data_IF_423287130890
#
_entry.id   IF_423287130890
#
_cell.length_a   1.000
_cell.length_b   1.000
_cell.length_c   1.000
_cell.angle_alpha   90.00
_cell.angle_beta   90.00
_cell.angle_gamma   90.00
#
_symmetry.space_group_name_H-M   'P 1'
#
loop_
_entity.id
_entity.type
_entity.pdbx_description
1 polymer ?
#
# COMPACT_ATOMS: atom_id res chain seq x y z
N UNK A 1 2.06 19.64 13.27
CA UNK A 1 1.64 19.70 13.16
C UNK A 1 1.17 19.06 11.83
N UNK A 2 1.22 19.46 11.70
CA UNK A 2 0.55 19.16 11.08
C UNK A 2 0.44 19.55 10.03
N UNK A 3 0.99 20.77 9.50
CA UNK A 3 0.74 21.15 8.23
C UNK A 3 0.18 20.61 7.33
N UNK A 4 -0.07 19.14 7.04
CA UNK A 4 -0.37 18.28 6.56
C UNK A 4 -1.42 18.31 6.63
N UNK A 5 -2.54 18.85 5.09
CA UNK A 5 -4.10 18.64 5.05
C UNK A 5 -4.10 17.55 4.87
N UNK A 6 -5.17 17.03 5.39
CA UNK A 6 -6.49 15.33 5.58
C UNK A 6 -6.45 15.44 4.23
N UNK A 7 -6.35 14.38 3.95
CA UNK A 7 -6.51 12.93 2.79
C UNK A 7 -7.48 13.14 2.81
N UNK A 8 -8.26 12.45 1.94
CA UNK A 8 -9.66 11.76 2.15
C UNK A 8 -9.34 10.21 2.21
N UNK A 9 -8.32 10.18 2.17
CA UNK A 9 -7.95 8.83 2.57
C UNK A 9 -7.50 8.76 4.35
N UNK A 10 -7.41 9.70 5.40
CA UNK A 10 -6.52 9.83 6.53
C UNK A 10 -8.02 8.80 7.48
N UNK A 11 -9.27 9.24 7.08
CA UNK A 11 -10.23 9.04 8.08
C UNK A 11 -10.15 7.20 7.63
N UNK A 12 -10.44 6.88 6.69
CA UNK A 12 -10.41 5.57 6.34
C UNK A 12 -9.09 4.68 6.33
N UNK A 13 -8.02 5.65 6.85
CA UNK A 13 -6.68 4.89 7.44
C UNK A 13 -6.58 4.47 8.70
N UNK A 14 -7.85 5.14 9.52
CA UNK A 14 -7.85 5.60 10.93
C UNK A 14 -8.76 3.97 11.08
N UNK A 15 -9.87 4.35 10.45
CA UNK A 15 -10.76 2.70 10.23
C UNK A 15 -9.39 1.64 10.45
N UNK A 16 -9.46 1.64 9.60
CA UNK A 16 -8.30 0.58 9.09
C UNK A 16 -7.30 0.14 9.96
N UNK A 17 -6.96 1.06 10.98
CA UNK A 17 -6.21 0.70 12.18
C UNK A 17 -6.98 -0.02 13.22
N UNK A 18 -8.00 1.06 13.59
CA UNK A 18 -8.68 0.77 14.65
C UNK A 18 -8.95 -0.65 14.38
N UNK A 19 -9.80 -1.25 13.38
CA UNK A 19 -9.95 -1.96 13.19
C UNK A 19 -9.18 -3.90 14.00
N UNK A 20 -8.00 -3.51 13.84
CA UNK A 20 -6.91 -4.21 13.42
C UNK A 20 -6.55 -5.16 12.17
N UNK A 21 -7.19 -4.69 11.48
CA UNK A 21 -6.94 -6.25 10.30
C UNK A 21 -5.70 -5.61 9.76
N UNK A 22 -4.91 -4.96 10.02
CA UNK A 22 -3.16 -5.00 10.28
C UNK A 22 -2.64 -5.40 10.28
N UNK A 23 -2.88 -6.10 12.20
CA UNK A 23 -1.66 -6.90 13.08
C UNK A 23 -1.85 -8.26 12.84
N UNK A 24 -0.45 -8.40 13.51
CA UNK A 24 0.22 -9.83 12.70
C UNK A 24 0.85 -10.10 11.72
N UNK A 25 0.64 -9.37 10.67
CA UNK A 25 1.41 -9.34 9.47
C UNK A 25 2.80 -9.37 9.15
N UNK A 26 3.24 -9.86 8.19
CA UNK A 26 4.77 -9.73 8.43
C UNK A 26 4.83 -8.26 7.32
N UNK A 27 5.96 -8.05 7.00
CA UNK A 27 6.19 -7.00 6.52
C UNK A 27 5.75 -6.96 4.95
N UNK A 28 5.72 -7.72 3.94
CA UNK A 28 5.50 -8.03 2.42
C UNK A 28 4.02 -7.79 3.11
N UNK A 29 3.32 -8.81 3.62
CA UNK A 29 1.86 -9.02 3.35
C UNK A 29 1.30 -7.72 4.14
N UNK A 30 1.99 -6.94 5.11
CA UNK A 30 1.43 -5.63 5.25
C UNK A 30 1.51 -4.57 4.45
N UNK A 31 2.66 -4.07 3.92
CA UNK A 31 3.03 -3.74 2.42
C UNK A 31 1.54 -3.99 0.80
N UNK A 32 1.66 -5.09 0.99
CA UNK A 32 0.56 -5.23 0.12
C UNK A 32 -0.68 -4.89 0.45
N UNK A 33 -1.31 -5.12 1.67
CA UNK A 33 -2.61 -4.50 1.90
C UNK A 33 -2.69 -2.90 2.11
N UNK A 34 -1.35 -2.42 2.28
CA UNK A 34 -1.57 -0.88 2.57
C UNK A 34 -1.84 -0.16 1.03
N UNK A 35 -1.11 -0.80 0.34
CA UNK A 35 -0.94 -0.57 -1.12
C UNK A 35 -1.87 -0.06 -1.83
N UNK A 36 -3.07 -1.07 -1.02
CA UNK A 36 -4.62 -1.02 -2.10
C UNK A 36 -5.31 0.31 -1.49
N UNK A 37 -4.63 1.23 -0.57
CA UNK A 37 -5.04 2.30 0.19
C UNK A 37 -4.38 3.95 -0.98
N UNK A 38 -3.59 3.38 -1.28
CA UNK A 38 -2.34 4.23 -1.66
C UNK A 38 -2.67 4.48 -3.46
N UNK A 39 -2.46 2.95 -3.75
CA UNK A 39 -2.48 2.98 -5.83
C UNK A 39 -3.83 3.09 -6.38
N UNK A 40 -3.46 3.98 -7.17
CA UNK A 40 -4.84 3.82 -8.02
C UNK A 40 -4.91 4.11 -9.25
N UNK A 41 -5.63 2.64 -9.81
CA UNK A 41 -5.61 2.37 -11.08
C UNK A 41 -6.32 3.65 -12.21
N UNK A 42 -5.46 3.57 -13.27
CA UNK A 42 -5.68 5.10 -14.03
C UNK A 42 -5.77 4.54 -15.67
N UNK A 43 -6.29 3.03 -15.66
CA UNK A 43 -6.55 2.35 -16.95
C UNK A 43 -8.16 1.89 -17.44
N UNK A 44 -8.42 2.30 -18.67
CA UNK A 44 -9.85 2.01 -18.57
C UNK A 44 -10.23 0.65 -18.59
N UNK A 45 -9.29 -0.41 -18.29
CA UNK A 45 -9.61 -1.51 -18.46
C UNK A 45 -9.77 -2.35 -17.24
N UNK A 46 -10.67 -3.43 -16.67
CA UNK A 46 -11.02 -3.71 -15.73
C UNK A 46 -9.49 -4.06 -15.00
N UNK A 47 -9.35 -3.82 -13.53
CA UNK A 47 -8.29 -4.69 -13.12
C UNK A 47 -7.86 -5.94 -12.88
N UNK A 48 -6.82 -6.29 -12.79
CA UNK A 48 -7.03 -7.90 -12.62
C UNK A 48 -6.96 -8.22 -11.30
N UNK A 49 -7.41 -9.79 -11.25
CA UNK A 49 -7.88 -10.47 -9.87
C UNK A 49 -7.09 -9.65 -9.17
N UNK A 50 -6.96 -10.04 -7.63
CA UNK A 50 -6.50 -9.49 -6.68
C UNK A 50 -5.78 -10.50 -6.32
N UNK A 51 -4.40 -10.56 -6.17
CA UNK A 51 -3.09 -11.62 -5.70
C UNK A 51 -2.68 -11.74 -4.48
N UNK A 52 -3.29 -12.08 -3.23
CA UNK A 52 -2.24 -12.47 -1.96
C UNK A 52 -1.70 -13.74 -1.89
N UNK A 53 -0.51 -13.23 -0.54
CA UNK A 53 0.11 -14.64 -0.50
C UNK A 53 -0.77 -15.46 0.21
N UNK A 54 -1.67 -15.29 1.32
CA UNK A 54 -2.70 -16.65 1.68
C UNK A 54 -4.00 -16.10 2.15
N UNK A 55 -4.85 -17.13 1.90
CA UNK A 55 -6.34 -16.72 2.27
C UNK A 55 -6.63 -15.91 3.57
N UNK A 56 -5.61 -16.17 4.59
CA UNK A 56 -6.00 -15.12 5.71
C UNK A 56 -5.60 -13.85 5.37
N UNK A 57 -4.57 -13.56 4.00
CA UNK A 57 -4.30 -11.60 3.92
C UNK A 57 -5.62 -11.72 2.83
N UNK A 58 -5.96 -12.33 2.25
CA UNK A 58 -6.89 -12.24 1.17
C UNK A 58 -8.32 -11.83 1.87
N UNK A 59 -8.60 -12.29 2.82
CA UNK A 59 -9.63 -12.47 4.16
C UNK A 59 -9.77 -10.60 4.68
N UNK A 60 -8.42 -10.43 5.33
CA UNK A 60 -8.18 -9.22 5.48
C UNK A 60 -8.42 -8.29 4.37
N UNK A 61 -8.18 -8.39 2.98
CA UNK A 61 -8.79 -7.21 2.25
C UNK A 61 -9.74 -7.49 2.15
N UNK A 62 -10.80 -7.65 2.05
CA UNK A 62 -12.25 -8.25 2.70
C UNK A 62 -12.61 -7.58 3.43
N UNK A 63 -11.61 -7.68 4.53
CA UNK A 63 -12.35 -6.69 5.61
C UNK A 63 -11.92 -5.54 5.18
N UNK A 64 -10.85 -5.32 4.73
CA UNK A 64 -10.74 -3.84 4.21
C UNK A 64 -11.55 -3.21 3.46
N UNK A 65 -11.73 -3.70 2.44
CA UNK A 65 -12.44 -3.44 1.31
C UNK A 65 -13.89 -3.17 1.94
N UNK A 66 -14.60 -4.12 3.10
CA UNK A 66 -15.90 -3.85 3.68
C UNK A 66 -16.07 -2.66 4.35
N UNK A 67 -14.58 -2.51 5.68
CA UNK A 67 -14.46 -0.99 6.15
C UNK A 67 -14.84 0.36 5.09
N UNK A 68 -13.85 -0.10 4.11
CA UNK A 68 -14.12 1.33 3.11
C UNK A 68 -15.67 0.91 2.56
N UNK A 69 -16.01 0.55 2.44
CA UNK A 69 -17.65 0.71 1.86
C UNK A 69 -18.59 1.05 3.20
N UNK A 70 -18.18 0.76 3.95
CA UNK A 70 -18.77 1.64 5.22
C UNK A 70 -18.96 2.77 5.20
N UNK A 71 -17.44 2.98 5.12
CA UNK A 71 -17.41 4.43 5.37
C UNK A 71 -17.87 5.70 4.16
N UNK A 72 -17.55 4.85 3.02
CA UNK A 72 -18.08 5.23 1.29
C UNK A 72 -19.51 5.82 1.79
N UNK A 73 -20.27 4.80 2.39
CA UNK A 73 -21.82 5.04 2.55
C UNK A 73 -22.66 5.89 3.26
N UNK A 74 -21.43 5.81 4.47
CA UNK A 74 -21.64 7.44 5.61
C UNK A 74 -20.92 8.58 5.01
N UNK A 75 -20.24 8.19 3.79
CA UNK A 75 -19.98 9.85 3.24
C UNK A 75 -21.19 10.10 2.95
N UNK A 76 -21.40 9.16 2.10
CA UNK A 76 -22.67 9.55 1.03
C UNK A 76 -23.89 10.15 1.17
N UNK A 77 -24.60 9.36 2.79
CA UNK A 77 -25.21 9.51 3.71
C UNK A 77 -25.39 11.35 3.82
N UNK A 78 -24.48 11.75 4.20
CA UNK A 78 -24.18 12.65 5.25
C UNK A 78 -24.09 14.27 3.70
N UNK A 79 -23.81 13.68 2.77
CA UNK A 79 -23.40 14.45 1.37
C UNK A 79 -21.46 15.32 1.29
N UNK A 80 -21.27 14.12 1.69
CA UNK A 80 -19.59 14.12 1.30
C UNK A 80 -19.29 13.18 0.11
N UNK A 81 -17.77 14.09 -0.24
CA UNK A 81 -17.25 13.04 -0.95
C UNK A 81 -17.10 11.70 -0.77
N UNK A 82 -17.16 10.41 -1.66
CA UNK A 82 -17.00 9.45 -1.41
C UNK A 82 -15.44 9.62 -1.49
N UNK A 83 -14.41 8.77 -0.59
CA UNK A 83 -12.99 8.72 -0.71
C UNK A 83 -13.30 7.06 -1.67
N UNK A 84 -11.89 7.11 -2.44
CA UNK A 84 -11.58 6.25 -3.61
C UNK A 84 -11.56 4.80 -3.25
N UNK A 85 -12.45 4.22 -3.70
CA UNK A 85 -12.53 2.76 -3.14
C UNK A 85 -10.91 2.20 -2.82
N UNK A 86 -10.15 1.15 -2.29
CA UNK A 86 -9.66 0.62 -2.26
C UNK A 86 -9.15 0.01 -3.76
N UNK A 87 -7.54 -0.26 -4.15
CA UNK A 87 -7.42 -0.84 -5.00
C UNK A 87 -6.28 -2.10 -5.04
N UNK A 88 -6.34 -2.96 -5.23
CA UNK A 88 -5.46 -3.96 -5.34
C UNK A 88 -4.53 -4.27 -5.91
N UNK A 89 -4.61 -4.08 -6.84
CA UNK A 89 -3.53 -3.85 -8.11
C UNK A 89 -2.22 -3.73 -8.08
N UNK A 90 -1.77 -3.09 -7.26
CA UNK A 90 -0.46 -2.57 -6.52
C UNK A 90 -0.06 -3.91 -5.44
N UNK A 91 -0.72 -4.56 -5.20
CA UNK A 91 -0.97 -5.73 -3.77
C UNK A 91 0.65 -6.19 -3.86
N UNK A 92 0.52 -6.91 -5.45
CA UNK A 92 1.35 -8.48 -5.83
C UNK A 92 2.87 -7.62 -6.04
N UNK A 93 2.91 -6.37 -6.31
CA UNK A 93 4.20 -5.69 -6.77
C UNK A 93 4.96 -5.20 -5.51
N UNK A 94 3.59 -4.62 -4.66
CA UNK A 94 3.91 -4.07 -3.19
C UNK A 94 4.79 -5.44 -2.31
N UNK A 95 4.43 -6.31 -2.37
CA UNK A 95 4.68 -7.57 -1.71
C UNK A 95 5.80 -8.29 -2.03
N UNK A 96 6.20 -8.33 -4.02
CA UNK A 96 7.29 -8.57 -4.40
C UNK A 96 8.60 -7.93 -3.46
N UNK A 97 8.13 -6.28 -3.76
CA UNK A 97 9.07 -5.88 -3.48
C UNK A 97 9.85 -5.70 -2.70
N UNK A 98 8.85 -5.62 -1.13
CA UNK A 98 9.44 -5.59 0.17
C UNK A 98 9.96 -6.63 0.65
N UNK A 99 9.97 -7.87 -0.03
CA UNK A 99 10.72 -9.31 -0.10
C UNK A 99 11.85 -9.10 -0.37
N UNK A 100 11.93 -7.97 -1.56
CA UNK A 100 13.24 -7.79 -2.02
C UNK A 100 13.57 -8.00 -3.60
N UNK A 101 12.45 -8.32 -4.36
CA UNK A 101 12.89 -8.84 -5.85
C UNK A 101 13.44 -7.36 -6.34
N UNK A 102 14.01 -7.12 -7.66
CA UNK A 102 14.42 -6.21 -8.04
C UNK A 102 13.64 -5.97 -8.94
N UNK A 103 13.85 -4.60 -9.35
CA UNK A 103 12.84 -3.57 -10.45
C UNK A 103 11.93 -4.21 -11.30
N UNK A 104 13.38 -4.85 -12.15
CA UNK A 104 12.88 -5.35 -13.46
C UNK A 104 12.11 -6.97 -13.34
N UNK A 105 12.39 -7.15 -12.09
CA UNK A 105 11.43 -8.01 -12.00
C UNK A 105 9.93 -8.53 -11.35
N UNK A 106 9.72 -6.93 -10.59
CA UNK A 106 8.69 -6.67 -10.37
C UNK A 106 7.69 -6.19 -11.24
N UNK A 107 8.50 -4.98 -11.86
CA UNK A 107 7.07 -4.31 -12.95
C UNK A 107 7.52 -5.04 -14.32
N UNK A 108 8.15 -5.64 -14.86
CA UNK A 108 8.32 -6.64 -15.52
C UNK A 108 8.06 -5.78 -16.77
N UNK A 109 6.78 -7.02 -17.99
CA UNK A 109 6.42 -6.51 -18.80
C UNK A 109 5.03 -5.88 -18.57
N UNK A 110 4.71 -5.18 -17.51
CA UNK A 110 3.49 -4.84 -17.29
C UNK A 110 3.36 -3.71 -17.44
N UNK A 111 1.98 -2.95 -17.75
CA UNK A 111 1.29 -1.96 -18.31
C UNK A 111 1.75 -0.87 -17.25
N UNK A 112 2.52 -1.26 -15.81
CA UNK A 112 2.67 -0.38 -15.24
C UNK A 112 3.97 0.51 -15.47
N UNK A 113 3.84 2.16 -16.30
CA UNK A 113 5.34 2.80 -16.05
C UNK A 113 5.81 3.10 -14.97
N UNK A 114 7.20 3.36 -15.14
CA UNK A 114 8.58 2.74 -14.54
C UNK A 114 8.01 4.25 -13.05
N UNK A 115 7.50 5.17 -13.90
CA UNK A 115 7.14 6.48 -13.02
C UNK A 115 5.55 6.20 -12.18
N UNK A 116 4.99 5.64 -12.34
CA UNK A 116 3.81 5.40 -11.70
C UNK A 116 4.26 4.00 -10.47
N UNK A 117 5.43 3.13 -10.94
CA UNK A 117 6.13 2.77 -9.79
C UNK A 117 6.46 3.28 -8.69
N UNK A 118 7.38 4.27 -9.00
CA UNK A 118 8.23 5.17 -8.47
C UNK A 118 7.14 5.81 -7.63
N UNK A 119 6.16 6.51 -7.98
CA UNK A 119 5.13 7.40 -7.20
C UNK A 119 3.91 6.64 -6.28
N UNK A 120 3.88 5.48 -6.86
CA UNK A 120 3.07 4.68 -5.41
C UNK A 120 4.22 4.14 -4.74
N UNK A 121 5.48 3.37 -4.88
CA UNK A 121 6.52 3.32 -3.88
C UNK A 121 6.43 4.53 -3.12
N UNK A 122 6.70 5.69 -3.27
CA UNK A 122 7.09 6.41 -2.34
C UNK A 122 5.89 6.84 -1.89
N UNK A 123 4.72 6.97 -2.20
CA UNK A 123 3.22 6.96 -1.01
C UNK A 123 3.19 5.94 -0.21
N UNK A 124 3.39 4.52 -0.60
CA UNK A 124 3.47 3.63 0.25
C UNK A 124 4.49 3.68 1.90
N UNK A 125 5.70 3.98 1.18
CA UNK A 125 6.58 3.97 2.50
C UNK A 125 6.05 5.25 3.19
N UNK A 126 5.31 6.59 2.52
CA UNK A 126 5.09 7.69 3.79
C UNK A 126 4.28 7.32 4.35
N UNK A 127 3.03 6.05 3.72
CA UNK A 127 1.75 5.82 4.87
C UNK A 127 2.68 4.82 5.87
N UNK A 128 3.39 3.89 5.09
CA UNK A 128 4.26 3.05 6.66
C UNK A 128 4.84 3.26 7.32
N UNK A 129 5.50 4.49 6.57
CA UNK A 129 6.16 5.20 8.09
C UNK A 129 5.01 5.60 9.02
N UNK A 130 3.92 6.52 8.96
CA UNK A 130 2.77 6.93 9.41
C UNK A 130 2.02 5.63 10.68
N UNK A 131 2.35 4.91 9.64
CA UNK A 131 1.74 3.92 10.87
C UNK A 131 2.39 2.99 11.68
N UNK A 132 3.81 3.68 11.59
CA UNK A 132 4.94 2.73 11.87
C UNK A 132 4.89 3.61 13.23
N UNK A 133 4.13 4.61 13.34
CA UNK A 133 3.86 5.93 14.36
C UNK A 133 2.84 6.07 14.96
N UNK A 134 1.28 5.38 14.59
CA UNK A 134 0.05 5.83 14.95
C UNK A 134 -0.49 4.44 15.17
N UNK A 135 -0.03 3.21 14.87
CA UNK A 135 -0.33 2.22 15.12
C UNK A 135 -0.80 1.43 16.20
N UNK A 136 -1.84 1.46 17.29
CA UNK A 136 -1.47 0.70 18.73
C UNK A 136 -1.16 -0.08 18.97
N UNK A 137 -0.70 -1.36 17.91
CA UNK A 137 -0.41 -2.72 18.66
C UNK A 137 1.59 -2.40 17.94
N UNK A 138 1.97 -2.56 19.53
CA UNK A 138 3.93 -2.10 19.19
C UNK A 138 4.21 -3.11 18.10
N UNK A 139 3.93 -4.51 17.78
CA UNK A 139 4.30 -5.84 16.88
C UNK A 139 3.71 -5.03 15.57
N UNK A 140 2.52 -4.21 15.31
CA UNK A 140 2.49 -3.61 14.06
C UNK A 140 3.41 -2.72 13.67
N UNK A 141 3.34 -1.68 14.85
CA UNK A 141 4.24 -0.94 14.23
C UNK A 141 5.93 -1.12 13.87
N UNK A 142 6.70 -2.34 14.74
CA UNK A 142 7.65 -2.48 14.31
C UNK A 142 7.35 -3.04 13.06
N UNK A 143 6.69 -3.56 12.60
CA UNK A 143 6.10 -4.60 11.19
C UNK A 143 6.34 -3.33 9.89
N UNK A 144 5.24 -2.68 10.39
CA UNK A 144 5.15 -1.34 9.75
C UNK A 144 6.54 -0.45 9.12
N UNK A 145 7.64 -0.39 10.31
CA UNK A 145 8.77 0.31 10.18
C UNK A 145 9.64 -1.04 9.00
N UNK A 146 9.56 -1.55 9.21
CA UNK A 146 10.78 -2.66 8.79
C UNK A 146 10.21 -2.60 7.25
N UNK A 147 8.65 -2.94 6.67
CA UNK A 147 8.36 -2.26 5.77
C UNK A 147 8.59 -1.22 4.60
N UNK A 148 8.55 -0.23 5.08
CA UNK A 148 8.95 1.00 4.79
C UNK A 148 10.47 1.23 4.97
N UNK A 149 11.13 0.72 5.48
CA UNK A 149 12.49 0.68 5.25
C UNK A 149 12.78 -0.63 4.13
N UNK A 150 12.20 -1.94 4.17
CA UNK A 150 12.92 -2.32 2.75
C UNK A 150 12.06 -1.79 1.54
N UNK A 151 11.33 -0.98 1.60
CA UNK A 151 10.87 -0.77 0.38
C UNK A 151 11.60 0.71 0.09
N UNK A 152 12.28 1.92 0.90
CA UNK A 152 13.20 2.54 0.58
C UNK A 152 14.59 2.20 0.10
N UNK A 153 15.18 0.99 1.26
CA UNK A 153 15.81 0.36 0.75
C UNK A 153 16.15 0.04 -0.67
N UNK A 154 15.05 -0.93 -1.17
CA UNK A 154 14.89 -1.09 -2.65
C UNK A 154 14.74 0.44 -3.50
N UNK A 155 14.10 1.10 -3.47
CA UNK A 155 13.93 2.57 -4.31
C UNK A 155 16.08 3.03 -4.37
N UNK A 156 16.35 3.19 -3.21
CA UNK A 156 17.95 3.80 -3.14
C UNK A 156 18.76 2.98 -3.82
N UNK A 157 18.17 1.39 -3.54
CA UNK A 157 19.44 0.17 -4.18
C UNK A 157 19.09 0.81 -6.00
N UNK A 158 18.34 0.80 -6.20
CA UNK A 158 17.95 0.98 -7.99
C UNK A 158 18.43 2.30 -8.12
N UNK A 159 18.32 3.33 -7.64
CA UNK A 159 18.73 4.94 -8.20
C UNK A 159 20.03 4.60 -8.45
N UNK A 160 20.68 3.96 -7.14
CA UNK A 160 22.27 4.24 -6.77
C UNK A 160 22.76 3.10 -7.53
N UNK A 161 22.44 2.13 -7.96
CA UNK A 161 22.90 1.12 -9.05
C UNK A 161 23.54 1.39 -10.11
N UNK A 162 24.65 1.16 -10.24
CA UNK A 162 25.67 1.57 -11.54
C UNK A 162 24.96 0.95 -12.61
N UNK A 163 24.59 1.70 -13.76
CA UNK A 163 23.71 0.81 -14.97
C UNK A 163 24.84 -0.44 -15.38
N UNK A 164 23.73 -1.08 -15.71
CA UNK A 164 25.01 -2.31 -16.10
C UNK A 164 25.47 -1.82 -17.42
N UNK A 165 25.03 -1.17 -18.19
CA UNK A 165 26.19 -0.97 -19.58
C UNK A 165 27.33 0.01 -18.87
N UNK A 166 27.40 0.13 -18.07
CA UNK A 166 28.29 1.09 -17.44
C UNK A 166 29.75 -0.06 -17.54
N UNK A 167 29.65 -1.52 -17.63
CA UNK A 167 30.53 -2.49 -17.21
C UNK A 167 30.62 -3.18 -18.64
#
# INVERSE_FOLDING_TARGET
>A
MLARTFHESDLLVAEIVRSGVLDGLGAADLAALVSTVVYEHRSSEAPPAPWFSSADVRDRWRRLAAISEDLRATERSVGLAEHRPPDATFAAVAHAWVAGEGFAEVVGDDEMTGGDFVRTTKQLIDLLRQLAIISPEPATRRVAAQAAEAAFRGVVADSAAPTPAST
#
